data_IF_282611576735
#
_entry.id   IF_282611576735
#
_cell.length_a   1.000
_cell.length_b   1.000
_cell.length_c   1.000
_cell.angle_alpha   90.00
_cell.angle_beta   90.00
_cell.angle_gamma   90.00
#
_symmetry.space_group_name_H-M   'P 1'
#
loop_
_entity.id
_entity.type
_entity.pdbx_description
1 polymer ?
#
# COMPACT_ATOMS: atom_id res chain seq x y z
N UNK A 1 2.19 -7.89 -95.18
CA UNK A 1 2.93 -9.18 -94.55
C UNK A 1 4.63 -8.53 -93.51
N UNK A 2 4.02 -8.33 -92.15
CA UNK A 2 4.99 -8.30 -91.21
C UNK A 2 5.11 -8.98 -90.06
N UNK A 3 6.14 -9.92 -90.10
CA UNK A 3 6.04 -11.13 -88.72
C UNK A 3 6.91 -10.23 -87.02
N UNK A 4 6.34 -10.46 -86.50
CA UNK A 4 6.46 -10.23 -85.32
C UNK A 4 7.32 -11.22 -84.03
N UNK A 5 8.38 -10.99 -83.89
CA UNK A 5 9.26 -12.00 -83.12
C UNK A 5 8.85 -11.54 -81.94
N UNK A 6 8.22 -12.76 -81.09
CA UNK A 6 8.13 -12.46 -79.64
C UNK A 6 9.36 -12.86 -78.83
N UNK A 7 9.96 -12.42 -77.55
CA UNK A 7 11.07 -12.48 -76.93
C UNK A 7 10.66 -13.16 -75.88
N UNK A 8 10.88 -14.20 -75.17
CA UNK A 8 10.67 -14.67 -73.84
C UNK A 8 11.45 -14.20 -73.11
N UNK A 9 11.55 -13.37 -71.69
CA UNK A 9 12.54 -13.27 -70.90
C UNK A 9 12.10 -13.81 -69.56
N UNK A 10 13.02 -14.85 -69.07
CA UNK A 10 12.56 -15.91 -68.04
C UNK A 10 12.96 -14.96 -67.09
N UNK A 11 12.21 -14.55 -66.38
CA UNK A 11 12.95 -13.79 -64.60
C UNK A 11 13.11 -15.07 -63.65
N UNK A 12 14.27 -14.86 -63.62
CA UNK A 12 14.86 -16.17 -62.39
C UNK A 12 14.79 -15.21 -61.12
N UNK A 13 13.01 -15.63 -60.20
CA UNK A 13 13.16 -15.37 -58.73
C UNK A 13 14.34 -16.79 -58.09
N UNK A 14 14.79 -15.19 -57.08
CA UNK A 14 15.96 -15.25 -56.14
C UNK A 14 15.38 -15.28 -55.30
N UNK A 15 14.83 -17.01 -54.48
CA UNK A 15 13.89 -16.95 -52.64
C UNK A 15 15.37 -16.35 -51.81
N UNK A 16 15.49 -14.97 -51.67
CA UNK A 16 16.39 -14.86 -50.41
C UNK A 16 15.76 -15.69 -49.20
N UNK A 17 16.26 -16.75 -48.98
CA UNK A 17 16.17 -16.87 -47.05
C UNK A 17 16.73 -16.52 -46.22
N UNK A 18 16.19 -15.11 -45.36
CA UNK A 18 16.16 -14.24 -44.51
C UNK A 18 15.56 -15.10 -43.08
N UNK A 19 16.75 -15.76 -42.80
CA UNK A 19 16.53 -16.13 -41.14
C UNK A 19 16.61 -15.09 -40.52
N UNK A 20 15.55 -15.09 -39.98
CA UNK A 20 15.14 -13.61 -38.96
C UNK A 20 15.69 -14.05 -37.84
N UNK A 21 17.10 -13.93 -37.08
CA UNK A 21 17.47 -13.96 -36.17
C UNK A 21 16.46 -13.39 -34.57
N UNK A 22 15.26 -15.07 -34.41
CA UNK A 22 14.41 -13.88 -33.53
C UNK A 22 15.71 -13.70 -32.01
N UNK A 23 15.58 -12.27 -31.90
CA UNK A 23 16.34 -11.72 -30.75
C UNK A 23 15.76 -12.26 -29.61
N UNK A 24 16.27 -13.44 -28.90
CA UNK A 24 16.12 -14.02 -27.59
C UNK A 24 15.60 -12.72 -26.52
N UNK A 25 14.68 -12.94 -26.34
CA UNK A 25 14.12 -11.65 -24.94
C UNK A 25 15.46 -11.93 -23.92
N UNK A 26 15.79 -10.62 -23.66
CA UNK A 26 16.80 -10.78 -22.68
C UNK A 26 16.39 -11.66 -21.38
N UNK A 27 16.88 -12.57 -20.49
CA UNK A 27 16.21 -13.18 -19.60
C UNK A 27 15.97 -11.79 -18.65
N UNK A 28 14.83 -12.05 -17.92
CA UNK A 28 14.59 -11.11 -17.16
C UNK A 28 15.55 -11.01 -15.62
N UNK A 29 16.23 -9.79 -15.52
CA UNK A 29 17.40 -9.81 -14.61
C UNK A 29 17.25 -10.69 -13.11
N UNK A 30 17.82 -11.04 -12.58
CA UNK A 30 18.03 -12.31 -11.32
C UNK A 30 17.44 -11.45 -10.09
N UNK A 31 16.19 -12.07 -9.35
CA UNK A 31 15.98 -11.70 -8.39
C UNK A 31 16.92 -11.23 -7.46
N UNK A 32 16.87 -10.01 -6.32
CA UNK A 32 17.43 -9.86 -5.03
C UNK A 32 17.89 -11.66 -4.25
N UNK A 33 19.16 -11.19 -3.36
CA UNK A 33 19.54 -11.94 -2.57
C UNK A 33 18.51 -12.12 -1.49
N UNK A 34 17.79 -13.01 -1.47
CA UNK A 34 16.77 -12.55 0.01
C UNK A 34 17.26 -13.56 1.22
N UNK A 35 18.73 -13.88 1.57
CA UNK A 35 19.46 -14.88 2.33
C UNK A 35 20.31 -13.21 2.61
N UNK A 36 20.49 -11.94 1.81
CA UNK A 36 20.87 -11.49 2.54
C UNK A 36 20.93 -10.31 3.21
N UNK A 37 20.83 -9.81 4.52
CA UNK A 37 20.17 -9.03 5.63
C UNK A 37 20.16 -7.55 5.03
N UNK A 38 21.21 -7.31 4.15
CA UNK A 38 20.89 -5.58 3.53
C UNK A 38 19.75 -5.61 2.57
N UNK A 39 19.39 -6.79 2.06
CA UNK A 39 17.94 -6.95 1.19
C UNK A 39 16.60 -6.77 2.23
N UNK A 40 16.96 -6.44 3.02
CA UNK A 40 15.34 -6.25 3.91
C UNK A 40 15.70 -4.45 4.62
N UNK A 41 14.69 -3.81 4.60
CA UNK A 41 14.31 -2.66 5.72
C UNK A 41 14.30 -3.14 7.10
N UNK A 42 13.34 -3.98 6.94
CA UNK A 42 13.11 -4.46 8.99
C UNK A 42 13.15 -5.76 8.82
N UNK A 43 13.97 -6.71 9.22
CA UNK A 43 14.41 -8.10 9.89
C UNK A 43 14.26 -8.52 11.42
N UNK A 44 13.61 -9.57 11.87
CA UNK A 44 13.83 -9.33 13.00
C UNK A 44 15.58 -9.73 13.59
N UNK A 45 15.49 -9.55 14.45
CA UNK A 45 17.34 -9.71 15.29
C UNK A 45 18.42 -9.06 14.56
N UNK A 46 18.25 -7.44 14.47
CA UNK A 46 19.18 -6.65 13.67
C UNK A 46 18.40 -4.67 14.23
N UNK A 47 19.58 -4.67 14.38
CA UNK A 47 18.90 -2.74 14.67
C UNK A 47 18.67 -2.54 12.95
N UNK A 48 17.32 -1.87 13.10
CA UNK A 48 17.05 -0.99 11.55
C UNK A 48 15.70 -0.63 11.83
N UNK A 49 15.15 0.14 10.47
CA UNK A 49 14.03 1.01 10.97
C UNK A 49 12.74 0.54 11.90
N UNK A 50 12.74 -0.79 12.03
CA UNK A 50 11.60 -1.26 12.78
C UNK A 50 11.94 -1.47 13.74
N UNK A 51 13.10 -1.70 14.12
CA UNK A 51 13.34 -2.24 15.99
C UNK A 51 13.81 -1.04 17.00
N UNK A 52 13.56 0.46 16.64
CA UNK A 52 13.57 1.55 17.22
C UNK A 52 12.18 1.58 18.28
N UNK A 53 12.35 2.11 19.27
CA UNK A 53 11.41 2.96 20.35
C UNK A 53 10.67 4.22 19.29
N UNK A 54 9.55 4.69 19.09
CA UNK A 54 8.92 5.43 18.85
C UNK A 54 7.63 6.29 19.78
N UNK A 55 8.63 7.36 19.90
CA UNK A 55 8.20 8.37 21.14
C UNK A 55 7.13 8.96 20.07
N UNK A 56 5.99 9.09 20.73
CA UNK A 56 4.65 9.94 20.14
C UNK A 56 4.15 10.73 21.49
N UNK A 57 3.22 11.85 20.57
CA UNK A 57 2.72 12.49 21.94
C UNK A 57 1.31 12.80 21.54
N UNK A 58 0.19 12.85 22.50
CA UNK A 58 -1.37 12.69 22.12
C UNK A 58 -1.29 13.94 22.06
N UNK A 59 -2.13 14.41 20.86
CA UNK A 59 -3.00 15.39 20.94
C UNK A 59 -4.36 15.44 21.30
N UNK A 60 -4.35 16.05 22.51
CA UNK A 60 -6.11 16.40 22.99
C UNK A 60 -6.61 17.77 23.01
N UNK A 61 -8.23 18.05 22.96
CA UNK A 61 -8.28 18.73 22.38
C UNK A 61 -8.38 20.14 23.41
N UNK A 62 -7.13 20.37 24.08
CA UNK A 62 -6.68 21.21 25.11
C UNK A 62 -4.80 21.39 24.64
N UNK A 63 -4.83 20.87 23.58
CA UNK A 63 -3.56 20.67 23.16
C UNK A 63 -2.71 19.75 23.32
N UNK A 64 -1.28 19.58 23.26
CA UNK A 64 -0.45 18.50 23.63
C UNK A 64 -0.10 18.10 25.25
N UNK A 65 -0.64 16.47 25.07
CA UNK A 65 -0.86 15.90 26.40
C UNK A 65 0.80 15.16 26.55
N UNK A 66 -0.26 13.89 27.19
CA UNK A 66 1.22 12.71 27.77
C UNK A 66 2.17 12.44 26.47
N UNK A 67 3.26 12.38 26.52
CA UNK A 67 4.44 11.65 25.78
C UNK A 67 4.43 10.06 26.05
N UNK A 68 4.00 9.04 25.27
CA UNK A 68 4.55 7.92 25.41
C UNK A 68 4.95 7.56 24.38
N UNK A 69 5.77 6.00 24.31
CA UNK A 69 6.24 5.64 23.12
C UNK A 69 6.21 4.18 23.07
N UNK A 70 6.03 3.89 21.86
CA UNK A 70 5.56 2.42 21.41
C UNK A 70 6.84 1.70 21.48
N UNK A 71 7.27 0.46 22.05
CA UNK A 71 8.49 -0.18 21.91
C UNK A 71 8.34 -1.66 20.92
N UNK A 72 9.25 -2.51 20.44
CA UNK A 72 8.96 -3.14 19.49
C UNK A 72 8.29 -4.52 20.64
N UNK A 73 7.80 -5.46 20.39
CA UNK A 73 7.48 -6.75 21.34
C UNK A 73 8.57 -7.46 21.46
N UNK A 74 8.69 -7.72 22.74
CA UNK A 74 9.74 -8.74 23.02
C UNK A 74 10.10 -10.06 22.10
N UNK A 75 8.50 -10.72 21.92
CA UNK A 75 8.46 -12.01 21.60
C UNK A 75 7.30 -12.64 20.72
N UNK A 76 6.66 -11.32 20.24
CA UNK A 76 5.30 -11.29 18.99
C UNK A 76 4.99 -12.77 18.56
N UNK A 77 3.78 -13.14 18.30
CA UNK A 77 3.56 -14.99 18.23
C UNK A 77 3.35 -14.62 16.61
N UNK A 78 2.68 -13.58 15.78
CA UNK A 78 2.47 -13.59 14.99
C UNK A 78 4.09 -12.39 13.74
N UNK A 79 4.37 -12.63 12.65
CA UNK A 79 4.50 -11.91 11.82
C UNK A 79 3.54 -10.94 10.66
N UNK A 80 4.17 -10.28 10.67
CA UNK A 80 3.83 -8.95 9.46
C UNK A 80 5.05 -8.85 8.52
N UNK A 81 3.96 -9.16 7.01
CA UNK A 81 5.04 -8.79 5.65
C UNK A 81 4.40 -7.56 5.15
N UNK A 82 5.59 -6.53 5.14
CA UNK A 82 4.95 -5.04 4.70
C UNK A 82 5.50 -5.36 2.95
N UNK A 83 4.81 -4.55 2.57
CA UNK A 83 5.17 -3.84 0.99
C UNK A 83 5.03 -2.20 0.35
N UNK A 84 6.13 -1.57 0.68
CA UNK A 84 5.85 -0.14 0.57
C UNK A 84 5.06 0.34 -0.95
N UNK A 85 4.88 1.33 -0.82
CA UNK A 85 4.17 2.44 -1.79
C UNK A 85 5.41 2.68 -2.95
N UNK A 86 5.18 3.26 -3.42
CA UNK A 86 6.39 4.19 -4.87
C UNK A 86 6.39 5.37 -3.90
N UNK A 87 7.68 5.15 -3.66
CA UNK A 87 8.50 6.28 -2.97
C UNK A 87 10.04 6.85 -3.48
N UNK A 88 10.67 5.39 -4.47
CA UNK A 88 11.68 6.12 -4.91
C UNK A 88 11.79 6.91 -5.99
N UNK A 89 13.39 8.06 -5.78
CA UNK A 89 13.51 9.46 -6.54
C UNK A 89 14.82 8.71 -7.39
N UNK A 90 14.71 7.02 -7.71
CA UNK A 90 15.63 6.89 -8.48
C UNK A 90 15.55 7.45 -9.98
N UNK A 91 16.36 7.53 -11.17
CA UNK A 91 16.01 8.07 -12.31
C UNK A 91 15.12 6.58 -13.20
N UNK A 92 15.97 5.92 -13.04
CA UNK A 92 15.19 4.81 -13.65
C UNK A 92 13.77 4.49 -13.68
N UNK A 93 13.13 3.44 -14.50
CA UNK A 93 11.98 2.81 -14.23
C UNK A 93 11.96 1.75 -12.76
N UNK A 94 13.05 1.40 -12.46
CA UNK A 94 12.53 0.69 -11.30
C UNK A 94 14.30 1.21 -10.40
N UNK A 95 13.73 1.47 -9.22
CA UNK A 95 14.90 1.40 -8.15
C UNK A 95 15.88 0.51 -8.00
N UNK A 96 16.80 0.84 -6.98
CA UNK A 96 17.77 0.01 -6.92
C UNK A 96 17.76 -0.80 -5.72
N UNK A 97 18.51 -1.13 -4.87
CA UNK A 97 17.79 -2.10 -3.78
C UNK A 97 18.82 -1.71 -2.48
N UNK A 98 19.43 -0.41 -2.82
CA UNK A 98 20.04 0.44 -1.64
C UNK A 98 18.98 1.16 -1.06
N UNK A 99 18.47 1.13 0.27
CA UNK A 99 17.65 1.73 1.17
C UNK A 99 18.06 2.83 1.00
N UNK A 100 17.35 4.13 0.46
CA UNK A 100 17.19 5.13 0.47
C UNK A 100 16.38 6.10 1.53
N UNK A 101 16.55 7.49 1.67
CA UNK A 101 16.00 7.93 2.64
C UNK A 101 14.18 7.96 2.66
N UNK A 102 13.79 7.49 1.51
CA UNK A 102 12.50 7.37 1.75
C UNK A 102 11.78 6.27 1.78
N UNK A 103 12.12 5.24 1.65
CA UNK A 103 11.65 3.93 2.01
C UNK A 103 12.00 3.54 3.26
N UNK A 104 13.63 4.10 3.73
CA UNK A 104 13.67 4.15 5.72
C UNK A 104 12.37 5.05 6.05
N UNK A 105 12.02 5.94 5.58
CA UNK A 105 10.83 6.68 5.86
C UNK A 105 9.89 6.60 6.26
N UNK A 106 9.35 5.79 4.71
CA UNK A 106 8.22 5.21 4.63
C UNK A 106 8.16 3.89 5.44
N UNK A 107 8.89 3.59 5.41
CA UNK A 107 8.78 2.10 6.62
C UNK A 107 8.68 2.46 7.97
N UNK A 108 9.52 3.84 8.58
CA UNK A 108 9.55 4.01 10.02
C UNK A 108 7.70 4.58 9.85
N UNK A 109 7.19 5.48 9.14
CA UNK A 109 6.02 6.32 9.69
C UNK A 109 4.78 4.52 9.50
N UNK A 110 4.71 4.35 8.40
CA UNK A 110 3.83 2.77 7.90
C UNK A 110 3.72 1.56 8.54
N UNK A 111 4.91 1.08 9.16
CA UNK A 111 5.12 -0.31 9.19
C UNK A 111 5.90 -0.17 10.46
N UNK A 112 7.04 0.53 11.01
CA UNK A 112 7.73 0.44 12.24
C UNK A 112 6.65 0.34 13.39
N UNK A 113 5.71 0.94 13.54
CA UNK A 113 4.52 0.82 14.38
C UNK A 113 3.90 -0.98 14.79
N UNK A 114 4.13 -1.74 13.79
CA UNK A 114 3.63 -3.17 13.55
C UNK A 114 4.37 -4.09 14.84
N UNK A 115 5.61 -3.51 14.58
CA UNK A 115 7.35 -4.16 15.88
C UNK A 115 6.20 -4.33 17.24
N UNK A 116 5.11 -3.94 17.70
CA UNK A 116 4.59 -3.75 18.86
C UNK A 116 3.41 -4.91 18.77
N UNK A 117 3.42 -5.46 17.83
CA UNK A 117 2.27 -6.81 17.73
C UNK A 117 2.75 -8.01 16.87
N UNK A 118 4.14 -7.93 15.89
CA UNK A 118 4.29 -9.13 15.15
C UNK A 118 5.92 -8.72 14.84
N UNK A 119 6.35 -9.96 14.97
CA UNK A 119 7.94 -9.77 13.56
C UNK A 119 7.71 -9.33 12.52
N UNK A 120 8.41 -8.00 12.21
CA UNK A 120 8.64 -7.07 11.03
C UNK A 120 9.23 -8.01 9.68
N UNK A 121 8.77 -7.69 8.74
CA UNK A 121 9.43 -8.17 7.69
C UNK A 121 9.68 -7.19 6.30
N UNK A 122 10.39 -6.57 5.82
CA UNK A 122 10.27 -5.33 5.18
C UNK A 122 11.23 -5.98 3.90
N UNK A 123 10.73 -6.61 2.84
CA UNK A 123 12.14 -6.51 1.54
C UNK A 123 12.03 -5.33 0.99
N UNK A 124 13.35 -5.05 1.06
CA UNK A 124 13.72 -4.41 -0.68
C UNK A 124 13.40 -4.87 -1.96
N UNK A 125 12.56 -4.28 -2.60
CA UNK A 125 12.54 -4.53 -4.31
C UNK A 125 12.53 -3.30 -4.78
N UNK A 126 12.94 -3.76 -6.04
CA UNK A 126 13.22 -2.73 -7.11
C UNK A 126 11.79 -2.25 -7.67
N UNK A 127 11.04 -1.44 -6.87
CA UNK A 127 9.65 -0.73 -7.07
C UNK A 127 9.87 0.23 -8.14
N UNK A 128 8.84 0.03 -9.13
CA UNK A 128 8.78 1.43 -9.89
C UNK A 128 9.06 2.58 -9.28
N UNK A 129 9.51 3.86 -9.83
CA UNK A 129 10.17 4.94 -9.38
C UNK A 129 8.89 5.85 -9.47
N UNK A 130 8.99 6.95 -8.92
CA UNK A 130 8.14 8.18 -9.27
C UNK A 130 8.25 8.64 -10.45
N UNK A 131 9.67 8.66 -10.98
CA UNK A 131 9.76 8.29 -12.68
C UNK A 131 8.89 7.71 -13.91
N UNK A 132 8.66 6.27 -13.08
CA UNK A 132 8.21 5.78 -13.79
C UNK A 132 6.30 5.76 -13.78
N UNK A 133 6.02 6.20 -12.88
CA UNK A 133 4.40 6.97 -12.28
C UNK A 133 4.74 7.87 -13.21
N UNK A 134 4.96 8.94 -13.34
CA UNK A 134 4.98 10.27 -13.93
C UNK A 134 5.10 9.78 -15.68
N UNK A 135 5.73 9.51 -15.89
CA UNK A 135 5.66 8.70 -17.52
C UNK A 135 4.63 8.20 -17.71
N UNK A 136 3.98 7.22 -16.93
CA UNK A 136 2.60 6.84 -16.93
C UNK A 136 1.34 7.65 -17.01
N UNK A 137 1.66 8.51 -16.05
CA UNK A 137 0.63 9.87 -16.19
C UNK A 137 0.37 10.57 -17.83
N UNK A 138 1.45 10.58 -17.95
CA UNK A 138 2.07 11.62 -19.38
C UNK A 138 2.01 11.04 -20.68
N UNK A 139 1.24 9.53 -20.45
CA UNK A 139 1.25 8.51 -21.75
C UNK A 139 2.43 7.84 -22.15
N UNK A 140 3.54 8.22 -21.71
CA UNK A 140 4.30 7.72 -21.41
C UNK A 140 4.77 5.83 -21.01
N UNK A 141 5.90 4.78 -21.84
CA UNK A 141 5.97 3.62 -22.03
C UNK A 141 6.64 3.39 -20.28
N UNK A 142 6.98 1.75 -20.11
CA UNK A 142 7.79 1.00 -19.25
C UNK A 142 7.65 0.44 -18.10
N UNK A 143 6.31 1.44 -17.84
CA UNK A 143 5.33 1.13 -16.50
C UNK A 143 5.06 -0.25 -16.20
N UNK A 144 4.35 -1.28 -16.89
CA UNK A 144 3.82 -2.72 -16.85
C UNK A 144 5.22 -3.51 -16.36
N UNK A 145 6.46 -3.33 -17.45
CA UNK A 145 7.62 -3.69 -17.23
C UNK A 145 8.39 -3.82 -15.87
N UNK A 146 8.93 -2.39 -15.54
CA UNK A 146 8.60 -1.87 -14.12
C UNK A 146 8.06 -2.65 -13.31
N UNK A 147 6.60 -2.44 -12.99
CA UNK A 147 6.10 -3.51 -12.19
C UNK A 147 6.25 -4.77 -12.35
N UNK A 148 5.85 -5.27 -12.97
CA UNK A 148 6.40 -6.95 -13.35
C UNK A 148 7.43 -7.66 -12.60
N UNK A 149 9.07 -6.77 -13.19
CA UNK A 149 9.91 -6.48 -11.63
C UNK A 149 9.72 -6.27 -10.53
N UNK A 150 9.14 -5.46 -10.23
CA UNK A 150 8.90 -5.29 -9.18
C UNK A 150 8.21 -5.91 -7.92
N UNK A 151 6.61 -6.77 -9.15
CA UNK A 151 6.30 -8.28 -8.30
C UNK A 151 7.23 -9.63 -7.86
N UNK A 152 8.50 -9.85 -9.42
CA UNK A 152 9.00 -10.60 -9.15
C UNK A 152 9.64 -10.71 -8.32
N UNK A 153 10.78 -9.39 -7.71
CA UNK A 153 11.11 -9.33 -6.27
C UNK A 153 9.91 -9.55 -5.35
N UNK A 154 8.94 -8.85 -5.51
CA UNK A 154 8.14 -9.06 -3.65
C UNK A 154 7.73 -10.75 -4.08
N UNK A 155 7.43 -11.38 -4.83
CA UNK A 155 7.00 -12.62 -4.99
C UNK A 155 8.78 -13.29 -4.25
N UNK A 156 9.70 -13.11 -5.26
CA UNK A 156 10.99 -13.90 -4.38
C UNK A 156 11.03 -13.71 -3.04
N UNK A 157 11.22 -12.45 -2.51
CA UNK A 157 11.19 -12.13 -1.00
C UNK A 157 10.35 -12.68 -0.17
N UNK A 158 9.01 -12.54 -0.55
CA UNK A 158 7.90 -13.60 -0.28
C UNK A 158 8.00 -15.17 0.62
N UNK A 159 8.34 -15.83 -1.08
CA UNK A 159 8.94 -17.36 -1.28
C UNK A 159 10.14 -17.21 0.10
N UNK A 160 11.03 -16.66 -0.44
CA UNK A 160 12.53 -16.76 0.69
C UNK A 160 11.94 -16.58 2.62
N UNK A 161 11.03 -15.25 2.48
CA UNK A 161 9.81 -15.58 3.88
C UNK A 161 9.23 -16.87 4.47
N UNK A 162 8.68 -17.63 3.95
CA UNK A 162 8.26 -18.47 3.91
C UNK A 162 8.95 -20.14 4.52
N UNK A 163 9.97 -20.08 3.24
CA UNK A 163 10.73 -20.96 3.61
C UNK A 163 12.37 -21.19 4.77
N UNK A 164 12.20 -19.54 5.06
CA UNK A 164 13.20 -19.29 5.88
C UNK A 164 13.53 -19.01 7.40
N UNK A 165 12.19 -17.93 7.69
CA UNK A 165 11.81 -17.19 8.46
C UNK A 165 10.40 -17.48 9.30
N UNK A 166 9.47 -17.61 8.29
CA UNK A 166 8.11 -17.80 8.91
C UNK A 166 7.98 -18.98 9.76
N UNK A 167 8.78 -20.17 9.66
CA UNK A 167 8.42 -21.53 10.32
C UNK A 167 7.03 -22.08 10.83
N UNK A 168 6.01 -22.07 10.09
CA UNK A 168 4.76 -21.69 10.38
C UNK A 168 3.95 -20.55 11.07
N UNK A 169 4.65 -19.73 11.33
CA UNK A 169 3.45 -18.72 12.11
C UNK A 169 2.53 -18.02 11.45
N UNK A 170 1.54 -17.51 12.38
CA UNK A 170 0.59 -17.14 11.54
C UNK A 170 1.21 -15.38 11.49
N UNK A 171 0.23 -14.85 10.32
CA UNK A 171 1.21 -13.57 9.77
C UNK A 171 -0.25 -12.78 9.31
N UNK A 172 0.33 -11.64 8.92
CA UNK A 172 -0.46 -10.42 8.43
C UNK A 172 0.35 -9.75 7.08
N UNK A 173 -0.12 -9.62 6.06
CA UNK A 173 0.16 -8.79 5.12
C UNK A 173 -0.08 -7.54 5.20
N UNK A 174 1.18 -6.86 4.97
CA UNK A 174 0.55 -4.96 5.35
C UNK A 174 1.49 -4.52 3.75
N UNK A 175 0.42 -3.92 3.08
CA UNK A 175 0.66 -2.61 1.92
C UNK A 175 0.22 -1.48 1.86
N UNK A 176 0.41 -0.89 0.82
CA UNK A 176 0.03 0.11 0.26
C UNK A 176 0.30 0.76 -0.91
N UNK A 177 -0.60 2.00 -1.61
CA UNK A 177 -0.48 1.69 -3.00
C UNK A 177 0.22 0.70 -3.93
N UNK A 178 1.47 1.02 -4.32
CA UNK A 178 2.22 -0.31 -4.80
C UNK A 178 2.87 -1.37 -4.28
N UNK A 179 2.58 -1.59 -3.26
CA UNK A 179 2.72 -2.31 -2.28
C UNK A 179 1.31 -3.53 -2.49
N UNK A 180 0.08 -2.64 -2.10
CA UNK A 180 -0.65 -3.27 -1.87
C UNK A 180 -1.02 -3.82 -3.48
N UNK A 181 -0.98 -3.51 -4.64
CA UNK A 181 -1.18 -3.71 -5.65
C UNK A 181 -0.25 -5.04 -6.28
N UNK A 182 0.95 -5.32 -5.58
CA UNK A 182 1.70 -6.85 -5.66
C UNK A 182 1.61 -7.88 -4.51
N UNK A 183 0.65 -7.18 -3.55
CA UNK A 183 0.45 -8.17 -2.25
C UNK A 183 -0.91 -8.79 -2.84
N UNK A 184 -1.63 -7.84 -3.49
CA UNK A 184 -2.93 -8.83 -4.21
C UNK A 184 -2.90 -9.63 -5.01
N UNK A 185 -2.07 -9.08 -6.00
CA UNK A 185 -1.09 -10.44 -7.15
C UNK A 185 -0.80 -11.56 -6.12
N UNK A 186 0.23 -11.23 -5.09
CA UNK A 186 0.89 -12.60 -4.68
C UNK A 186 -0.80 -13.47 -3.54
N UNK A 187 -1.61 -12.76 -3.02
CA UNK A 187 -2.62 -13.47 -2.34
C UNK A 187 -3.38 -13.69 -3.35
N UNK A 188 -3.78 -13.24 -4.30
CA UNK A 188 -4.42 -13.89 -5.49
C UNK A 188 -3.90 -15.21 -6.03
N UNK A 189 -2.37 -15.03 -6.66
CA UNK A 189 -1.80 -16.47 -7.58
C UNK A 189 -1.26 -17.64 -6.19
N UNK A 190 -0.74 -16.95 -5.22
CA UNK A 190 0.34 -18.08 -4.24
C UNK A 190 -0.34 -18.26 -2.92
N UNK A 191 -1.14 -17.07 -2.56
CA UNK A 191 -1.43 -17.71 -1.27
C UNK A 191 -3.14 -18.01 -1.32
N UNK A 192 -3.83 -17.64 -1.75
CA UNK A 192 -5.33 -18.21 -1.96
C UNK A 192 -5.45 -19.74 -2.04
N UNK A 193 -4.66 -20.57 -2.45
CA UNK A 193 -4.78 -21.73 -2.86
C UNK A 193 -3.91 -22.96 -2.42
N UNK A 194 -2.89 -22.33 -1.01
CA UNK A 194 -1.74 -22.90 -1.12
C UNK A 194 -2.29 -23.00 0.73
N UNK A 195 -1.35 -24.12 1.76
CA UNK A 195 -1.37 -23.95 2.78
C UNK A 195 -1.39 -22.93 3.82
N UNK A 196 -0.54 -21.56 3.26
CA UNK A 196 0.06 -20.50 3.70
C UNK A 196 -1.79 -20.13 4.17
N UNK A 197 -2.47 -20.16 3.37
CA UNK A 197 -3.95 -19.16 3.47
C UNK A 197 -4.52 -19.25 4.72
N UNK A 198 -4.55 -20.83 5.77
CA UNK A 198 -5.03 -20.67 6.91
C UNK A 198 -3.86 -20.24 7.79
N UNK A 199 -3.00 -19.76 7.73
CA UNK A 199 -2.17 -18.95 8.38
C UNK A 199 -1.94 -17.75 8.34
N UNK A 200 -3.14 -17.19 7.54
CA UNK A 200 -3.06 -15.37 7.38
C UNK A 200 -4.05 -14.99 8.31
N UNK A 201 -3.73 -14.19 9.22
CA UNK A 201 -4.79 -13.79 10.02
C UNK A 201 -5.17 -12.50 8.89
N UNK A 202 -4.62 -11.28 8.22
CA UNK A 202 -5.16 -10.67 7.28
C UNK A 202 -4.15 -10.04 6.23
N UNK A 203 -5.13 -9.66 5.20
CA UNK A 203 -4.20 -8.64 4.78
C UNK A 203 -4.87 -7.58 4.09
N UNK A 204 -4.14 -6.85 5.02
CA UNK A 204 -3.91 -5.05 5.21
C UNK A 204 -3.48 -4.42 3.53
N UNK A 205 -5.11 -4.19 2.83
CA UNK A 205 -4.49 -3.38 1.50
C UNK A 205 -5.22 -2.16 1.30
N UNK A 206 -3.84 -1.16 1.63
CA UNK A 206 -4.65 0.21 1.10
C UNK A 206 -4.23 0.90 0.15
N UNK A 207 -5.29 2.21 0.11
CA UNK A 207 -4.57 2.57 -0.66
C UNK A 207 -4.86 2.72 -2.26
N UNK A 208 -5.12 1.43 -2.69
CA UNK A 208 -5.46 0.72 -4.16
C UNK A 208 -6.78 0.00 -3.96
N UNK A 209 -7.13 -0.30 -5.19
CA UNK A 209 -8.59 -0.59 -5.51
C UNK A 209 -8.74 -2.06 -4.97
N UNK A 210 -9.17 -2.33 -4.22
CA UNK A 210 -9.12 -4.01 -3.88
C UNK A 210 -10.80 -4.04 -4.41
N UNK A 211 -11.80 -4.56 -5.53
CA UNK A 211 -12.30 -4.62 -6.23
C UNK A 211 -14.07 -5.98 -5.40
N UNK A 212 -14.74 -5.77 -5.02
CA UNK A 212 -15.76 -6.97 -5.00
C UNK A 212 -17.01 -6.43 -5.82
N UNK A 213 -17.79 -7.89 -5.90
CA UNK A 213 -19.04 -7.46 -6.23
C UNK A 213 -19.71 -6.74 -5.38
N UNK A 214 -20.55 -6.05 -6.48
CA UNK A 214 -21.30 -5.15 -5.79
C UNK A 214 -22.51 -5.60 -4.18
N UNK A 215 -22.43 -5.61 -2.99
CA UNK A 215 -23.11 -6.14 -2.29
C UNK A 215 -22.50 -7.60 -1.36
N UNK A 216 -21.31 -7.74 -2.31
CA UNK A 216 -20.55 -8.64 -1.58
C UNK A 216 -19.39 -8.63 -0.99
N UNK A 217 -18.89 -9.47 -0.36
CA UNK A 217 -17.57 -9.64 0.72
C UNK A 217 -16.35 -10.20 -0.72
N UNK A 218 -16.72 -10.83 -1.41
CA UNK A 218 -15.68 -11.81 -2.22
C UNK A 218 -16.29 -11.91 -3.48
N UNK A 219 -14.85 -12.35 -4.46
CA UNK A 219 -15.57 -12.59 -5.60
C UNK A 219 -14.76 -11.74 -7.29
N UNK A 220 -14.25 -10.73 -6.48
CA UNK A 220 -13.72 -9.27 -7.03
C UNK A 220 -12.04 -10.05 -7.78
N UNK A 221 -11.57 -9.17 -6.86
CA UNK A 221 -10.13 -8.85 -6.96
C UNK A 221 -9.91 -10.71 -5.81
N UNK A 222 -9.99 -10.89 -5.44
CA UNK A 222 -10.14 -12.46 -4.71
C UNK A 222 -11.32 -13.08 -4.98
N UNK A 223 -11.01 -15.07 -5.31
CA UNK A 223 -11.89 -15.93 -5.41
C UNK A 223 -11.89 -16.28 -3.78
N UNK A 224 -11.00 -16.22 -2.52
CA UNK A 224 -11.64 -16.89 -1.85
C UNK A 224 -11.54 -16.17 -0.75
N UNK A 225 -10.83 -15.07 -0.58
CA UNK A 225 -10.70 -14.12 0.62
C UNK A 225 -11.27 -13.05 0.64
N UNK A 226 -12.42 -13.26 1.50
CA UNK A 226 -13.70 -12.33 1.70
C UNK A 226 -12.66 -10.96 2.43
N UNK A 227 -13.80 -9.36 2.12
CA UNK A 227 -13.60 -8.29 3.16
C UNK A 227 -13.95 -9.29 4.63
N UNK A 228 -13.11 -8.13 5.50
CA UNK A 228 -13.62 -8.64 7.17
C UNK A 228 -14.61 -7.83 7.48
N UNK A 229 -15.35 -8.64 8.38
CA UNK A 229 -17.07 -7.61 8.85
C UNK A 229 -16.63 -7.69 10.26
N UNK A 230 -15.72 -8.14 11.09
CA UNK A 230 -15.98 -8.46 12.62
C UNK A 230 -14.37 -8.30 13.39
N UNK A 231 -14.14 -8.24 14.45
CA UNK A 231 -13.47 -7.76 15.05
C UNK A 231 -12.81 -9.24 15.53
N UNK A 232 -11.25 -9.74 15.07
CA UNK A 232 -10.84 -11.21 15.35
C UNK A 232 -11.03 -11.81 14.47
N UNK A 233 -11.84 -11.71 13.17
CA UNK A 233 -12.08 -12.38 11.87
C UNK A 233 -10.59 -12.93 11.19
N UNK A 234 -10.35 -13.85 11.24
CA UNK A 234 -8.90 -14.32 10.38
C UNK A 234 -9.27 -14.51 9.28
N UNK A 235 -8.48 -15.02 8.00
CA UNK A 235 -8.37 -15.12 6.48
C UNK A 235 -9.30 -14.24 5.64
N UNK A 236 -8.72 -13.18 6.30
CA UNK A 236 -9.70 -11.41 4.99
C UNK A 236 -9.11 -10.37 4.82
N UNK A 237 -9.60 -9.84 4.08
CA UNK A 237 -8.78 -8.05 3.70
C UNK A 237 -9.69 -7.57 4.46
N UNK A 238 -8.68 -6.53 5.00
CA UNK A 238 -8.86 -4.89 5.50
C UNK A 238 -8.63 -4.10 4.38
N UNK A 239 -9.09 -3.04 3.81
CA UNK A 239 -8.95 -1.94 3.14
C UNK A 239 -9.76 -1.26 2.75
N UNK A 240 -9.04 -0.16 2.40
CA UNK A 240 -9.77 1.23 2.31
C UNK A 240 -8.82 1.96 1.04
N UNK A 241 -9.78 3.25 0.59
CA UNK A 241 -8.69 3.92 0.10
C UNK A 241 -9.46 5.43 1.10
N UNK A 242 -8.44 6.22 1.33
CA UNK A 242 -9.35 7.62 2.30
C UNK A 242 -9.78 8.94 1.00
N UNK A 243 -11.05 9.15 1.42
CA UNK A 243 -10.91 10.68 0.67
C UNK A 243 -12.01 11.43 1.64
N UNK A 244 -11.57 12.77 1.55
CA UNK A 244 -12.46 13.72 2.35
C UNK A 244 -13.77 13.44 2.14
N UNK A 245 -14.53 13.15 3.57
CA UNK A 245 -16.13 13.22 3.42
C UNK A 245 -16.91 14.19 2.81
N UNK A 246 -16.26 15.57 2.39
CA UNK A 246 -16.43 16.48 1.62
C UNK A 246 -16.23 16.64 0.39
N UNK A 247 -15.19 15.98 -0.09
CA UNK A 247 -14.75 15.74 -1.39
C UNK A 247 -15.00 14.29 -1.79
N UNK A 248 -16.00 13.50 -2.00
CA UNK A 248 -15.95 12.19 -2.50
C UNK A 248 -15.17 12.00 -3.92
N UNK A 249 -14.58 10.64 -4.31
CA UNK A 249 -14.09 10.37 -5.35
C UNK A 249 -15.03 10.93 -6.63
N UNK A 250 -14.30 11.80 -7.52
CA UNK A 250 -15.15 12.34 -8.56
C UNK A 250 -15.49 11.04 -9.31
N UNK A 251 -16.69 11.45 -10.58
CA UNK A 251 -17.19 10.24 -11.28
C UNK A 251 -16.16 9.37 -12.26
N UNK A 252 -15.47 10.36 -12.68
CA UNK A 252 -14.61 10.77 -13.86
C UNK A 252 -13.17 11.10 -12.92
N UNK A 253 -12.19 10.40 -14.36
CA UNK A 253 -10.70 11.18 -13.46
C UNK A 253 -10.38 10.61 -12.23
N UNK A 254 -10.81 9.65 -11.48
CA UNK A 254 -10.95 9.02 -10.05
C UNK A 254 -9.64 7.52 -10.16
N UNK A 255 -8.56 8.08 -9.86
CA UNK A 255 -7.47 7.06 -9.68
C UNK A 255 -7.76 6.32 -8.42
N UNK A 256 -8.47 6.53 -7.78
CA UNK A 256 -8.83 5.72 -6.30
C UNK A 256 -10.12 5.99 -6.13
N UNK A 257 -11.20 4.36 -5.58
CA UNK A 257 -12.07 4.81 -4.66
C UNK A 257 -13.26 4.19 -5.61
N UNK A 258 -13.20 3.71 -7.25
CA UNK A 258 -14.18 3.59 -8.19
C UNK A 258 -13.41 2.31 -9.11
N UNK A 259 -14.35 1.10 -8.36
CA UNK A 259 -14.48 0.35 -9.58
C UNK A 259 -14.18 0.43 -10.79
N UNK A 260 -13.33 -0.58 -12.06
CA UNK A 260 -13.47 -0.11 -13.25
C UNK A 260 -14.37 -0.81 -14.01
N UNK A 261 -14.78 -2.26 -12.99
CA UNK A 261 -15.35 -3.25 -13.97
C UNK A 261 -16.80 -3.34 -13.58
N UNK A 262 -17.97 -3.12 -14.87
CA UNK A 262 -19.41 -3.49 -14.06
C UNK A 262 -19.79 -4.05 -13.15
N UNK A 263 -20.71 -3.55 -12.36
CA UNK A 263 -21.24 -4.43 -11.65
C UNK A 263 -20.71 -4.49 -10.09
N UNK A 264 -19.09 -4.05 -9.86
CA UNK A 264 -18.25 -4.17 -9.08
C UNK A 264 -18.03 -2.80 -8.31
N UNK A 265 -18.14 -2.94 -6.43
CA UNK A 265 -17.32 -1.52 -6.20
C UNK A 265 -16.05 -1.82 -5.48
N UNK A 266 -15.62 -0.71 -5.06
CA UNK A 266 -14.21 -1.03 -4.19
C UNK A 266 -14.74 -1.49 -2.68
N UNK A 267 -13.67 -1.97 -2.47
CA UNK A 267 -13.89 -2.66 -0.81
C UNK A 267 -13.54 -1.63 -0.02
N UNK A 268 -14.31 -1.55 0.77
CA UNK A 268 -13.87 -0.57 2.22
C UNK A 268 -14.44 -1.55 3.79
N UNK A 269 -13.48 -1.52 4.64
CA UNK A 269 -13.41 -2.11 5.71
C UNK A 269 -13.20 -1.00 6.76
N UNK A 270 -14.43 -0.81 7.08
CA UNK A 270 -13.98 0.63 8.52
C UNK A 270 -12.89 -0.22 9.64
N UNK A 271 -12.00 0.93 9.68
CA UNK A 271 -10.97 0.56 10.55
C UNK A 271 -11.35 0.48 12.08
N UNK A 272 -12.37 1.38 12.44
CA UNK A 272 -12.83 1.76 13.89
C UNK A 272 -13.90 0.44 14.23
N UNK A 273 -13.29 -0.62 14.36
CA UNK A 273 -13.88 -2.04 14.45
C UNK A 273 -14.78 -2.31 13.72
N UNK A 274 -14.95 -2.02 12.49
CA UNK A 274 -16.13 -2.44 11.83
C UNK A 274 -17.82 -1.60 12.05
N UNK A 275 -17.53 -0.51 12.03
CA UNK A 275 -18.97 0.11 12.16
C UNK A 275 -19.42 0.55 11.49
N UNK A 276 -21.01 0.22 11.56
CA UNK A 276 -21.38 0.50 9.80
C UNK A 276 -21.93 1.53 9.87
N UNK A 277 -21.35 2.43 10.49
CA UNK A 277 -21.77 4.14 10.05
C UNK A 277 -20.32 4.77 10.80
N UNK A 278 -20.00 6.26 10.75
CA UNK A 278 -19.33 6.90 11.42
C UNK A 278 -18.81 6.74 12.64
N UNK A 279 -17.44 6.54 12.97
CA UNK A 279 -17.48 6.16 14.29
C UNK A 279 -15.52 7.14 14.58
N UNK A 280 -15.28 7.19 15.55
CA UNK A 280 -14.20 7.94 15.72
C UNK A 280 -12.70 7.32 15.29
N UNK A 281 -11.79 7.77 14.99
CA UNK A 281 -10.99 7.04 14.39
C UNK A 281 -9.05 7.02 15.46
N UNK A 282 -8.41 6.15 15.68
CA UNK A 282 -6.87 6.51 15.92
C UNK A 282 -6.16 6.79 15.30
N UNK A 283 -6.13 7.56 14.84
CA UNK A 283 -4.65 8.59 13.83
C UNK A 283 -3.48 8.45 14.70
N UNK A 284 -2.23 8.23 13.75
CA UNK A 284 -0.55 8.58 13.92
C UNK A 284 -0.32 9.07 12.86
N UNK A 285 0.61 10.50 13.07
CA UNK A 285 1.17 11.18 12.18
C UNK A 285 1.97 11.46 12.47
N UNK A 286 2.99 11.08 11.48
CA UNK A 286 4.22 12.54 11.40
C UNK A 286 4.17 13.81 11.50
N UNK A 287 4.77 14.60 12.71
CA UNK A 287 4.79 16.20 12.76
C UNK A 287 5.29 17.05 11.46
N UNK A 288 6.25 16.41 10.89
CA UNK A 288 6.51 16.80 9.60
C UNK A 288 6.13 17.18 8.63
N UNK A 289 4.36 16.29 8.42
CA UNK A 289 4.26 16.66 7.34
C UNK A 289 3.41 17.80 6.90
N UNK A 290 3.30 18.69 5.69
CA UNK A 290 2.66 19.36 5.22
C UNK A 290 1.24 19.06 4.35
N UNK A 291 0.40 20.20 4.32
CA UNK A 291 -0.63 20.27 4.09
C UNK A 291 -0.88 19.42 2.27
N UNK A 292 -0.19 19.97 1.53
CA UNK A 292 -0.37 19.58 0.19
C UNK A 292 1.56 18.88 -0.58
N UNK A 293 2.42 19.21 0.47
CA UNK A 293 4.00 18.33 0.28
C UNK A 293 4.37 19.50 0.19
N UNK A 294 4.23 20.73 0.44
CA UNK A 294 5.06 21.91 0.78
C UNK A 294 6.05 22.24 1.40
N UNK A 295 6.54 23.42 1.58
CA UNK A 295 7.94 23.14 2.96
C UNK A 295 7.31 23.34 4.22
N UNK A 296 6.45 23.80 4.31
CA UNK A 296 5.45 24.34 5.96
C UNK A 296 4.63 23.19 6.36
N UNK A 297 5.15 22.80 7.50
CA UNK A 297 4.51 21.51 8.15
C UNK A 297 3.23 22.10 8.71
N UNK A 298 2.30 20.82 8.76
CA UNK A 298 1.17 21.55 9.63
C UNK A 298 1.44 22.03 11.03
N UNK A 299 0.76 23.22 11.44
CA UNK A 299 -0.13 23.44 12.81
C UNK A 299 -0.82 22.54 13.97
N UNK A 300 -0.31 21.42 14.01
CA UNK A 300 -0.98 20.96 14.47
C UNK A 300 -2.26 21.43 15.80
N UNK A 301 -1.40 22.25 16.42
CA UNK A 301 -2.30 22.84 17.84
C UNK A 301 -1.75 24.34 17.53
N UNK A 302 -2.60 25.22 18.39
CA UNK A 302 -2.30 26.42 18.88
C UNK A 302 -1.49 26.75 19.93
N UNK A 303 -1.23 25.58 20.56
CA UNK A 303 -0.14 25.53 21.72
C UNK A 303 0.94 25.69 21.88
N UNK A 304 1.48 25.38 20.33
CA UNK A 304 2.99 25.43 20.58
C UNK A 304 3.40 24.06 18.96
N UNK A 305 4.81 23.69 19.18
CA UNK A 305 5.39 23.09 18.41
C UNK A 305 5.27 21.54 19.29
N UNK A 306 4.82 20.57 17.97
CA UNK A 306 5.15 18.83 18.96
C UNK A 306 6.03 18.79 19.49
N UNK A 307 5.55 18.05 20.67
CA UNK A 307 7.36 17.57 21.14
C UNK A 307 8.14 16.56 20.46
N UNK A 308 7.48 15.57 19.82
CA UNK A 308 8.14 14.13 19.18
C UNK A 308 7.41 14.02 18.14
N UNK A 309 8.42 13.33 17.34
CA UNK A 309 8.19 13.14 15.82
C UNK A 309 6.87 12.78 15.37
N UNK A 310 6.02 11.63 16.20
CA UNK A 310 4.68 11.22 16.16
C UNK A 310 4.10 12.41 17.24
N UNK A 311 2.57 12.12 16.43
CA UNK A 311 1.37 12.46 16.99
C UNK A 311 0.25 11.45 17.06
N UNK A 312 -0.69 10.92 18.07
CA UNK A 312 -1.77 10.57 18.31
C UNK A 312 -2.74 11.34 18.56
N UNK A 313 -3.73 11.11 17.66
CA UNK A 313 -5.20 12.24 17.45
C UNK A 313 -6.13 11.57 17.65
N UNK A 314 -6.23 11.04 18.50
CA UNK A 314 -7.39 9.58 19.08
C UNK A 314 -8.45 10.73 19.23
N UNK A 315 -9.51 10.83 18.28
CA UNK A 315 -10.71 11.19 18.22
C UNK A 315 -11.07 12.57 17.72
N UNK A 316 -9.89 12.80 17.05
CA UNK A 316 -9.67 14.02 15.86
C UNK A 316 -10.63 13.76 14.47
N UNK A 317 -10.07 12.42 14.19
CA UNK A 317 -11.30 12.33 13.15
C UNK A 317 -12.26 11.20 13.22
N UNK A 318 -12.86 11.10 12.24
CA UNK A 318 -14.28 10.25 11.86
C UNK A 318 -14.08 9.53 10.95
N UNK A 319 -14.37 8.15 10.47
CA UNK A 319 -14.74 7.44 9.42
C UNK A 319 -15.47 6.56 8.93
N UNK A 320 -16.49 6.59 8.03
CA UNK A 320 -17.22 6.02 7.79
C UNK A 320 -17.40 5.49 6.06
N UNK A 321 -17.33 4.14 6.34
CA UNK A 321 -17.27 3.36 4.76
C UNK A 321 -18.76 3.69 4.12
N UNK A 322 -18.03 4.38 2.53
CA UNK A 322 -19.32 4.63 1.85
C UNK A 322 -18.86 3.62 0.80
N UNK A 323 -19.98 2.68 0.04
CA UNK A 323 -20.17 1.67 -1.08
C UNK A 323 -21.61 2.47 -1.56
N UNK A 324 -21.34 2.79 -2.83
CA UNK A 324 -22.60 3.28 -3.87
C UNK A 324 -21.89 2.82 -5.02
N UNK A 325 -23.05 2.10 -5.50
CA UNK A 325 -22.28 1.47 -7.01
C UNK A 325 -21.14 1.42 -7.07
N UNK A 326 -20.22 1.54 -7.95
CA UNK A 326 -18.89 1.20 -8.36
C UNK A 326 -17.82 2.43 -6.79
N UNK A 327 -18.51 3.21 -6.52
CA UNK A 327 -17.94 4.10 -5.60
C UNK A 327 -17.44 3.04 -4.21
N UNK A 328 -16.26 3.04 -3.66
CA UNK A 328 -16.27 2.66 -1.98
C UNK A 328 -15.03 2.78 -1.58
N UNK A 329 -15.01 3.74 -0.53
CA UNK A 329 -13.84 4.36 0.18
C UNK A 329 -14.55 4.50 1.42
N UNK A 330 -13.21 4.81 2.61
CA UNK A 330 -12.96 5.76 3.71
C UNK A 330 -13.69 6.77 3.61
N UNK A 331 -14.92 7.40 3.87
CA UNK A 331 -14.89 9.09 4.15
C UNK A 331 -15.17 9.28 5.15
N UNK A 332 -13.55 10.62 5.67
CA UNK A 332 -13.00 10.73 6.75
C UNK A 332 -13.57 12.18 6.78
N UNK A 333 -14.27 12.60 8.01
CA UNK A 333 -14.50 13.63 8.78
C UNK A 333 -13.24 13.87 9.88
N UNK A 334 -13.25 15.48 9.56
CA UNK A 334 -12.40 16.32 10.86
C UNK A 334 -13.58 16.43 11.69
N UNK A 335 -13.22 16.79 13.35
CA UNK A 335 -14.30 16.96 13.68
C UNK A 335 -13.84 18.07 14.43
N UNK A 336 -13.71 18.77 13.77
CA UNK A 336 -13.62 20.22 13.48
C UNK A 336 -14.39 21.15 15.40
N UNK A 337 -13.28 21.82 15.96
CA UNK A 337 -14.53 22.39 17.08
C UNK A 337 -13.32 23.50 17.12
N UNK A 338 -13.91 24.93 16.99
CA UNK A 338 -13.17 26.54 17.00
C UNK A 338 -12.76 26.60 18.84
N UNK A 339 -13.48 25.26 19.27
CA UNK A 339 -13.20 26.01 20.91
C UNK A 339 -11.84 25.36 21.45
N UNK A 340 -11.52 23.89 20.65
CA UNK A 340 -10.71 23.14 20.93
C UNK A 340 -9.10 23.96 20.31
N UNK A 341 -7.79 23.20 21.10
CA UNK A 341 -6.48 23.86 20.28
C UNK A 341 -5.78 22.86 19.30
N UNK A 342 -6.64 21.76 18.93
CA UNK A 342 -6.51 20.81 17.48
C UNK A 342 -6.64 22.19 16.58
N UNK A 343 -5.31 21.38 15.55
CA UNK A 343 -5.93 21.59 14.05
C UNK A 343 -7.06 21.18 13.54
N UNK A 344 -8.29 21.81 12.43
CA UNK A 344 -9.37 21.33 11.93
C UNK A 344 -8.88 21.15 10.81
N UNK A 345 -7.37 20.48 9.95
CA UNK A 345 -7.10 20.43 8.92
C UNK A 345 -6.23 19.08 8.99
N UNK A 346 -6.15 18.69 8.00
CA UNK A 346 -5.21 17.09 8.07
C UNK A 346 -4.37 16.88 6.54
N UNK A 347 -3.01 16.85 6.72
CA UNK A 347 -2.64 16.13 5.37
C UNK A 347 -3.11 15.12 4.24
N UNK A 348 -2.59 14.83 3.36
CA UNK A 348 -2.59 13.69 2.68
C UNK A 348 -3.22 13.88 1.35
N UNK A 349 -2.87 15.18 0.89
CA UNK A 349 -3.41 15.26 -0.86
C UNK A 349 -2.70 15.19 -1.27
N UNK A 350 -2.61 14.16 -2.93
CA UNK A 350 -1.42 14.60 -4.05
C UNK A 350 -1.13 15.89 -4.59
N UNK A 351 -0.48 16.14 -4.42
CA UNK A 351 -0.35 17.53 -5.78
C UNK A 351 0.59 17.18 -6.73
N UNK A 352 0.23 17.31 -7.72
CA UNK A 352 1.06 17.66 -9.13
C UNK A 352 1.15 18.43 -9.96
N UNK A 353 2.25 19.33 -9.82
CA UNK A 353 2.85 20.34 -10.20
C UNK A 353 1.70 21.29 -9.69
N UNK A 354 1.38 21.46 -8.03
CA UNK A 354 1.23 22.67 -7.53
C UNK A 354 -0.60 22.29 -7.66
N UNK A 355 -0.37 21.37 -8.45
CA UNK A 355 -2.53 20.87 -8.43
C UNK A 355 -2.87 19.98 -7.31
N UNK A 356 -3.68 20.48 -6.45
CA UNK A 356 -4.25 19.00 -5.61
C UNK A 356 -5.13 18.04 -6.87
N UNK A 357 -4.95 16.37 -6.73
CA UNK A 357 -5.13 15.31 -7.25
C UNK A 357 -6.81 15.01 -6.85
N UNK A 358 -7.55 15.51 -6.87
CA UNK A 358 -9.28 15.15 -6.07
C UNK A 358 -9.08 13.39 -6.27
N UNK A 359 -8.89 13.06 -7.59
CA UNK A 359 -9.52 11.73 -7.65
C UNK A 359 -8.50 10.85 -7.11
N UNK A 360 -7.09 11.43 -6.24
CA UNK A 360 -6.67 10.82 -5.24
C UNK A 360 -6.82 10.71 -3.92
N UNK A 361 -7.71 11.43 -3.61
CA UNK A 361 -8.22 11.69 -2.18
C UNK A 361 -7.12 12.13 -1.08
N UNK A 362 -6.75 11.21 -0.15
CA UNK A 362 -6.20 11.65 0.77
C UNK A 362 -5.05 10.43 0.96
N UNK A 363 -4.39 9.75 -0.12
CA UNK A 363 -3.85 8.50 -0.51
C UNK A 363 -2.42 8.65 0.33
N UNK A 364 -1.74 9.71 0.79
CA UNK A 364 -0.87 9.74 0.93
C UNK A 364 -0.84 9.46 2.68
N UNK A 365 -2.17 9.13 3.06
CA UNK A 365 -2.14 9.13 4.90
C UNK A 365 -3.10 7.90 4.85
N UNK A 366 -3.56 6.89 4.12
CA UNK A 366 -4.32 5.52 4.20
C UNK A 366 -4.15 5.44 5.09
N UNK A 367 -2.69 5.11 5.89
CA UNK A 367 -2.12 4.39 6.76
C UNK A 367 -2.23 5.32 8.03
N UNK A 368 -2.06 6.64 7.89
CA UNK A 368 -2.17 7.66 9.38
C UNK A 368 -3.43 7.75 9.60
N UNK A 369 -4.50 7.75 8.91
CA UNK A 369 -5.83 8.18 9.90
C UNK A 369 -6.32 7.16 10.79
N UNK A 370 -5.57 6.00 10.55
CA UNK A 370 -6.47 5.19 11.55
C UNK A 370 -5.14 3.68 11.88
N UNK A 371 -3.97 4.27 12.04
CA UNK A 371 -3.00 3.66 12.32
C UNK A 371 -3.15 2.46 14.00
N UNK A 372 -3.74 3.34 14.55
CA UNK A 372 -4.13 2.43 16.26
C UNK A 372 -4.93 1.40 16.10
N UNK A 373 -6.00 2.24 15.27
CA UNK A 373 -7.03 1.46 15.02
C UNK A 373 -6.82 0.04 14.10
N UNK A 374 -6.04 0.01 13.31
CA UNK A 374 -5.36 -1.17 12.34
C UNK A 374 -4.28 -2.47 13.90
N UNK A 375 -3.60 -1.74 14.06
CA UNK A 375 -3.01 -2.24 15.41
C UNK A 375 -3.62 -3.16 16.40
N UNK A 376 -4.90 -2.58 16.64
CA UNK A 376 -5.72 -2.67 17.38
C UNK A 376 -6.60 -4.06 16.94
N UNK A 377 -6.91 -4.03 15.65
CA UNK A 377 -7.56 -5.28 14.89
C UNK A 377 -6.24 -6.39 14.56
N UNK A 378 -5.34 -6.23 14.25
CA UNK A 378 -4.20 -6.98 14.05
C UNK A 378 -3.92 -7.67 15.65
N UNK A 379 -4.01 -7.45 16.25
CA UNK A 379 -3.68 -7.97 18.25
C UNK A 379 -5.11 -8.55 18.27
N UNK A 380 -6.39 -8.18 17.82
CA UNK A 380 -7.46 -8.72 18.35
C UNK A 380 -7.37 -10.10 17.19
N UNK A 381 -7.31 -10.58 15.75
CA UNK A 381 -6.89 -11.69 15.10
C UNK A 381 -5.81 -12.54 15.87
N UNK A 382 -4.69 -11.94 15.86
CA UNK A 382 -4.00 -12.57 16.76
C UNK A 382 -4.40 -13.57 17.89
N UNK A 383 -4.94 -12.73 19.08
CA UNK A 383 -5.70 -13.13 20.06
C UNK A 383 -6.76 -14.51 19.46
N UNK A 384 -7.77 -14.00 18.76
CA UNK A 384 -8.54 -15.08 18.07
C UNK A 384 -8.04 -16.43 17.77
N UNK A 385 -6.56 -16.05 17.06
CA UNK A 385 -6.24 -17.42 16.20
C UNK A 385 -5.69 -18.21 17.34
N UNK A 386 -4.84 -17.51 18.05
CA UNK A 386 -4.66 -17.73 19.39
C UNK A 386 -5.36 -19.33 20.42
N UNK A 387 -6.78 -19.10 19.89
CA UNK A 387 -7.67 -19.46 20.64
C UNK A 387 -8.14 -20.65 20.02
N UNK A 388 -7.77 -20.95 18.77
CA UNK A 388 -8.23 -22.25 17.72
C UNK A 388 -7.18 -23.32 18.11
#
# INVERSE_FOLDING_TARGET
MKTIRTIAAAAALMLGSGAGLAQAAAEPPAAPDYAKPEAWLCLPGRTDTCSGALPTTALNPNGYGSVGQAEPAKNPAIDCFYVYPTVSRDPGMNSDLQPGREETFTAYVQFARFAGVCKTYAPMYRQATLAALMSALSGGGGRADAMAMAYADVRAAWRHYLQNHNKGRPFVLVGHSQGTIHLSQLLASEIEASPAAERMLSAILLGFNVEVPEGKLVGGSFKKTPLCTRVGETGCVITWVTFRATNPPPAVGSMFGRASRPGMTVGCTNPARFAKGSAPLDGYWPTGMSMTGGADPIRWSSTGAPPTFFLRTDGLLSGACVNRGNAGYLAVTVNADPADARTDEIPGDVALGGRVQQGWGLHLVDMSVAMGDLLGLVEAQAQAFAKR
#
